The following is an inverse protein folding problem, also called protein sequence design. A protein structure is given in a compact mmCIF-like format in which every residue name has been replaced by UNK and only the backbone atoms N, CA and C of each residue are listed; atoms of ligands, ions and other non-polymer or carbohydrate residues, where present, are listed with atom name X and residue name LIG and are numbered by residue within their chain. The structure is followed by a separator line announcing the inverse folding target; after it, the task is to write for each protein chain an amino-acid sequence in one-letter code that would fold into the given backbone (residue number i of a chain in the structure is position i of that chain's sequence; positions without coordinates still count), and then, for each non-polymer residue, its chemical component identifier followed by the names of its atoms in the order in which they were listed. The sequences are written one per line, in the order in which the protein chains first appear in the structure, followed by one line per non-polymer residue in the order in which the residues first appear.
data_IF_004388595119
#
_entry.id   IF_004388595119
#
_cell.length_a   1.000
_cell.length_b   1.000
_cell.length_c   1.000
_cell.angle_alpha   90.00
_cell.angle_beta   90.00
_cell.angle_gamma   90.00
#
_symmetry.space_group_name_H-M   'P 1'
#
loop_
_entity.id
_entity.type
_entity.pdbx_description
1 polymer ?
#
# COMPACT_ATOMS: atom_id res chain seq x y z
N UNK A 1 -19.35 -19.69 7.53
CA UNK A 1 -18.90 -19.87 7.81
C UNK A 1 -18.02 -19.38 8.33
N UNK A 2 -17.51 -19.80 8.40
CA UNK A 2 -16.79 -19.46 9.06
C UNK A 2 -15.68 -19.35 8.86
N UNK A 3 -15.80 -18.43 8.95
CA UNK A 3 -14.82 -17.46 8.92
C UNK A 3 -13.48 -18.40 9.55
N UNK A 4 -12.84 -18.95 8.31
CA UNK A 4 -11.66 -18.90 8.83
C UNK A 4 -10.78 -17.62 9.07
N UNK A 5 -9.99 -18.09 10.33
CA UNK A 5 -9.12 -16.79 9.74
C UNK A 5 -8.08 -17.02 9.15
N UNK A 6 -7.80 -15.58 7.99
CA UNK A 6 -7.39 -15.83 6.99
C UNK A 6 -5.90 -15.39 7.48
N UNK A 7 -4.48 -16.07 7.82
CA UNK A 7 -3.69 -15.62 8.35
C UNK A 7 -2.92 -14.64 7.27
N UNK A 8 -2.35 -13.40 7.79
CA UNK A 8 -1.90 -12.24 6.80
C UNK A 8 -0.48 -13.27 6.09
N UNK A 9 -0.66 -12.10 4.73
CA UNK A 9 0.23 -12.98 3.34
C UNK A 9 1.63 -12.77 3.55
N UNK A 10 2.32 -13.51 4.18
CA UNK A 10 3.94 -13.45 4.21
C UNK A 10 4.59 -12.94 2.78
N UNK A 11 6.01 -12.79 3.57
CA UNK A 11 7.61 -13.04 2.11
C UNK A 11 7.29 -14.64 1.99
N UNK A 12 7.20 -14.48 0.37
CA UNK A 12 7.35 -15.64 -0.35
C UNK A 12 5.83 -16.38 -0.55
N UNK A 13 4.55 -15.77 -0.12
CA UNK A 13 3.58 -15.93 -0.51
C UNK A 13 3.04 -15.52 -1.92
N UNK A 14 2.07 -16.41 -2.65
CA UNK A 14 1.73 -15.50 -3.95
C UNK A 14 0.59 -15.25 -3.68
N UNK A 15 0.91 -13.54 -3.83
CA UNK A 15 -0.83 -12.44 -3.66
C UNK A 15 -1.90 -13.23 -4.38
N UNK A 16 -2.63 -12.94 -3.67
CA UNK A 16 -4.01 -13.33 -4.52
C UNK A 16 -4.20 -12.35 -5.84
N UNK A 17 -4.75 -12.74 -6.64
CA UNK A 17 -5.87 -12.28 -7.75
C UNK A 17 -6.86 -11.21 -7.06
N UNK A 18 -6.79 -10.14 -7.04
CA UNK A 18 -7.65 -8.97 -6.28
C UNK A 18 -7.91 -7.83 -7.56
N UNK A 19 -8.97 -7.33 -7.38
CA UNK A 19 -9.97 -6.37 -8.25
C UNK A 19 -9.68 -5.18 -7.70
N UNK A 20 -9.25 -4.02 -7.71
CA UNK A 20 -9.52 -3.02 -7.38
C UNK A 20 -10.29 -2.02 -8.14
N UNK A 21 -10.51 -1.12 -7.73
CA UNK A 21 -11.58 0.82 -8.55
C UNK A 21 -10.43 1.33 -8.42
N UNK A 22 -10.43 2.41 -9.37
CA UNK A 22 -9.82 3.55 -9.94
C UNK A 22 -11.01 4.21 -9.12
N UNK A 23 -10.94 5.59 -9.12
CA UNK A 23 -11.63 7.20 -8.57
C UNK A 23 -12.66 7.31 -9.91
N UNK A 24 -12.77 6.88 -10.91
CA UNK A 24 -13.63 6.69 -12.23
C UNK A 24 -14.34 5.15 -12.07
N UNK A 25 -14.12 4.33 -11.33
CA UNK A 25 -15.09 3.38 -10.87
C UNK A 25 -14.18 2.05 -12.22
N UNK A 26 -13.26 2.11 -12.26
CA UNK A 26 -12.86 1.13 -13.59
C UNK A 26 -12.11 0.16 -12.46
N UNK A 27 -12.01 -0.87 -12.88
CA UNK A 27 -11.72 -2.20 -12.03
C UNK A 27 -10.11 -2.53 -13.04
N UNK A 28 -8.91 -2.85 -11.48
CA UNK A 28 -7.81 -2.95 -11.88
C UNK A 28 -7.21 -4.31 -11.56
N UNK A 29 -7.23 -5.42 -12.18
CA UNK A 29 -6.63 -6.62 -11.61
C UNK A 29 -4.76 -6.70 -11.54
N UNK A 30 -4.65 -7.29 -10.36
CA UNK A 30 -3.23 -6.92 -9.51
C UNK A 30 -2.28 -7.74 -10.45
N UNK A 31 -3.12 -8.58 -12.07
CA UNK A 31 -2.34 -9.01 -12.92
C UNK A 31 -1.58 -7.83 -13.69
N UNK A 32 -2.85 -6.97 -13.83
CA UNK A 32 -2.65 -6.18 -15.03
C UNK A 32 -1.84 -4.73 -14.38
N UNK A 33 -1.58 -4.53 -13.30
CA UNK A 33 -1.10 -3.49 -12.61
C UNK A 33 0.67 -4.11 -11.96
N UNK A 34 1.06 -5.51 -12.78
CA UNK A 34 2.07 -6.05 -12.44
C UNK A 34 2.85 -6.12 -13.89
N UNK A 35 1.87 -5.68 -14.50
CA UNK A 35 2.75 -5.95 -16.41
C UNK A 35 3.89 -4.49 -16.47
N UNK A 36 3.70 -3.68 -15.49
CA UNK A 36 4.50 -2.76 -15.84
C UNK A 36 5.69 -2.73 -14.85
N UNK A 37 5.78 -3.90 -13.77
CA UNK A 37 7.06 -3.92 -12.87
C UNK A 37 6.68 -4.53 -11.47
N UNK A 38 7.10 -4.66 -10.59
CA UNK A 38 6.82 -4.58 -9.60
C UNK A 38 5.97 -3.21 -8.71
N UNK A 39 5.05 -4.14 -7.72
CA UNK A 39 4.05 -2.76 -7.23
C UNK A 39 4.50 -3.46 -5.82
N UNK A 40 3.94 -1.87 -4.99
CA UNK A 40 3.92 -1.67 -3.49
C UNK A 40 2.35 -1.22 -3.10
N UNK A 41 1.80 -2.07 -2.82
CA UNK A 41 0.21 -2.15 -2.50
C UNK A 41 0.62 -1.49 -0.88
N UNK A 42 0.23 -0.36 -1.00
CA UNK A 42 -0.07 -0.05 0.58
C UNK A 42 -1.43 0.38 0.84
N UNK A 43 -1.77 -0.36 2.16
CA UNK A 43 -3.46 -0.61 2.45
C UNK A 43 -2.92 0.57 3.46
N UNK A 44 -4.04 1.32 3.64
CA UNK A 44 -4.80 2.34 4.32
C UNK A 44 -5.99 2.88 4.46
N UNK A 45 -6.05 3.92 5.31
CA UNK A 45 -7.38 4.56 6.10
C UNK A 45 -7.09 6.15 5.90
N UNK A 46 -8.02 6.89 5.95
CA UNK A 46 -7.82 8.28 5.75
C UNK A 46 -8.01 9.10 7.06
N UNK A 47 -8.04 8.32 8.10
CA UNK A 47 -7.87 8.83 9.43
C UNK A 47 -6.74 8.26 10.21
N UNK A 48 -6.23 7.13 9.89
CA UNK A 48 -5.13 6.61 10.65
C UNK A 48 -3.61 7.66 10.27
N UNK A 49 -3.49 7.95 11.56
CA UNK A 49 -2.37 8.93 11.98
C UNK A 49 -0.92 8.53 11.48
N UNK A 50 -0.89 7.06 11.30
CA UNK A 50 0.37 6.53 11.17
C UNK A 50 0.22 6.52 9.52
N UNK A 51 -0.84 6.61 8.42
CA UNK A 51 -0.92 6.31 7.07
C UNK A 51 -0.63 7.77 7.11
N UNK A 52 -1.29 8.95 7.44
CA UNK A 52 -0.96 10.40 7.14
C UNK A 52 0.40 10.04 7.23
N UNK A 53 1.44 9.68 7.74
CA UNK A 53 3.07 9.82 8.15
C UNK A 53 3.80 9.03 7.39
N UNK A 54 3.14 7.77 6.64
CA UNK A 54 3.83 6.95 5.79
C UNK A 54 3.63 7.08 4.31
N UNK A 55 2.37 7.98 3.95
CA UNK A 55 2.19 7.60 2.72
C UNK A 55 3.07 8.47 1.54
N UNK A 56 3.43 9.98 2.87
CA UNK A 56 3.96 11.24 1.72
C UNK A 56 5.40 10.38 1.66
N UNK A 57 5.81 9.53 2.36
CA UNK A 57 7.47 9.22 2.63
C UNK A 57 7.32 8.25 1.17
N UNK A 58 6.58 7.34 1.32
CA UNK A 58 6.19 6.04 -0.18
C UNK A 58 5.83 6.99 -1.12
N UNK A 59 5.82 8.37 -1.40
CA UNK A 59 5.54 8.90 -2.34
C UNK A 59 6.86 9.22 -3.18
N UNK A 60 7.88 9.36 -1.93
CA UNK A 60 9.87 9.64 -2.87
C UNK A 60 9.96 8.31 -3.20
N UNK A 61 9.56 7.33 -3.11
CA UNK A 61 9.88 5.80 -3.62
C UNK A 61 9.36 5.70 -4.88
N UNK A 62 8.47 6.13 -5.15
CA UNK A 62 7.31 5.88 -6.36
C UNK A 62 8.59 6.56 -7.83
N UNK A 63 8.54 5.27 -8.43
CA UNK A 63 9.13 5.28 -9.57
C UNK A 63 8.62 4.11 -10.83
N UNK A 64 10.18 4.06 -11.67
CA UNK A 64 9.90 3.08 -12.89
C UNK A 64 10.41 1.12 -12.25
N UNK A 65 11.32 1.82 -10.97
CA UNK A 65 11.82 0.11 -10.18
C UNK A 65 10.66 -0.53 -9.65
N UNK A 66 9.74 0.68 -8.78
CA UNK A 66 8.63 -0.27 -8.05
C UNK A 66 7.73 1.44 -7.67
N UNK A 67 6.62 0.70 -8.58
CA UNK A 67 5.40 1.69 -8.31
C UNK A 67 4.84 1.64 -7.26
N UNK A 68 4.22 2.37 -6.23
CA UNK A 68 3.42 2.58 -5.25
C UNK A 68 2.28 2.70 -5.80
N UNK A 69 1.55 2.24 -5.01
CA UNK A 69 -0.48 1.64 -5.75
C UNK A 69 -1.00 2.20 -3.80
N UNK A 70 -1.27 2.93 -3.57
CA UNK A 70 -2.05 3.01 -2.18
C UNK A 70 -3.37 2.71 -2.56
N UNK A 71 -4.08 1.35 -1.74
CA UNK A 71 -4.92 1.55 -1.61
C UNK A 71 -6.07 1.82 -0.63
N UNK A 72 -6.96 2.49 -0.73
CA UNK A 72 -7.66 3.41 0.14
C UNK A 72 -9.19 2.35 0.46
N UNK A 73 -8.88 2.30 1.99
CA UNK A 73 -10.53 1.58 2.34
C UNK A 73 -11.79 2.70 2.59
N UNK A 74 -11.39 3.67 2.11
CA UNK A 74 -12.54 4.88 2.39
C UNK A 74 -12.75 5.43 0.85
N UNK A 75 -14.09 6.33 1.31
CA UNK A 75 -14.45 6.80 -0.34
C UNK A 75 -13.49 7.57 -1.14
N UNK A 76 -13.86 7.48 -2.50
CA UNK A 76 -13.20 8.35 -3.67
C UNK A 76 -12.67 9.87 -2.70
N UNK A 77 -13.72 10.60 -2.49
CA UNK A 77 -14.15 12.11 -2.04
C UNK A 77 -13.22 12.41 -0.96
N UNK A 78 -13.06 11.07 0.06
CA UNK A 78 -12.10 11.14 1.52
C UNK A 78 -10.89 10.72 1.21
N UNK A 79 -10.79 10.00 0.38
CA UNK A 79 -9.22 9.97 -0.06
C UNK A 79 -8.59 11.01 -0.80
N UNK A 80 -9.46 12.12 -1.77
CA UNK A 80 -8.92 12.97 -2.20
C UNK A 80 -8.89 14.17 -1.02
N UNK A 81 -9.48 14.39 -0.42
CA UNK A 81 -9.33 15.20 0.51
C UNK A 81 -7.91 14.48 1.44
N UNK A 82 -7.88 14.03 1.82
CA UNK A 82 -6.45 12.89 2.36
C UNK A 82 -5.42 13.74 1.45
N UNK A 83 -5.33 13.08 0.36
CA UNK A 83 -4.19 13.63 -0.87
C UNK A 83 -3.46 15.15 -1.04
N UNK A 84 -4.76 15.58 -0.82
CA UNK A 84 -4.77 17.06 -0.94
C UNK A 84 -4.59 17.59 0.54
N UNK A 85 -4.70 17.71 1.68
CA UNK A 85 -4.31 17.53 2.90
C UNK A 85 -2.84 17.57 3.38
N UNK A 86 -2.05 16.14 2.98
CA UNK A 86 -1.28 15.42 3.10
C UNK A 86 0.38 15.50 1.62
N UNK A 87 -0.58 15.89 0.67
CA UNK A 87 0.54 16.62 -0.32
C UNK A 87 0.63 14.99 -1.03
N UNK A 88 -0.09 13.92 -1.28
CA UNK A 88 0.28 12.83 -2.02
C UNK A 88 -0.64 13.26 -3.41
N UNK A 89 0.38 12.31 -4.00
CA UNK A 89 0.14 12.80 -5.39
C UNK A 89 0.29 10.74 -6.10
N UNK A 90 -0.56 9.79 -5.35
CA UNK A 90 -0.36 8.80 -6.47
C UNK A 90 -1.44 8.22 -6.79
N UNK A 91 -1.13 6.75 -7.81
CA UNK A 91 -2.55 6.39 -7.92
C UNK A 91 -3.44 5.30 -7.11
N UNK A 92 -4.48 6.12 -6.65
CA UNK A 92 -5.02 5.85 -5.34
C UNK A 92 -6.01 4.89 -6.10
N UNK A 93 -6.24 3.59 -5.53
CA UNK A 93 -6.77 2.73 -5.96
C UNK A 93 -7.94 2.42 -5.06
N UNK A 94 -8.99 1.79 -4.92
CA UNK A 94 -9.93 1.26 -4.03
C UNK A 94 -10.59 0.33 -3.29
N UNK A 95 -10.34 -0.31 -2.12
CA UNK A 95 -10.88 -1.46 -1.79
C UNK A 95 -12.63 -1.15 -0.93
N UNK A 96 -13.05 -1.44 -1.48
CA UNK A 96 -14.48 -0.70 -1.23
C UNK A 96 -15.30 -1.43 -0.32
N UNK A 97 -15.79 -0.75 0.42
CA UNK A 97 -16.50 -1.11 1.56
C UNK A 97 -18.22 -1.80 1.44
N UNK A 98 -18.71 -1.38 0.07
CA UNK A 98 -19.79 -1.70 -0.68
C UNK A 98 -19.62 -3.31 -1.62
N UNK A 99 -18.37 -3.42 -1.05
CA UNK A 99 -17.78 -5.07 -1.97
C UNK A 99 -17.28 -5.72 -0.80
N UNK A 100 -17.68 -5.67 0.94
CA UNK A 100 -17.08 -5.91 2.01
C UNK A 100 -15.37 -5.95 1.69
N UNK A 101 -14.86 -5.15 1.20
CA UNK A 101 -13.12 -5.07 1.15
C UNK A 101 -12.27 -6.08 0.99
N UNK A 102 -12.66 -6.78 -0.72
CA UNK A 102 -12.23 -8.07 -0.92
C UNK A 102 -10.73 -8.54 -0.86
N UNK A 103 -10.02 -6.92 -0.96
CA UNK A 103 -8.76 -7.06 -1.00
C UNK A 103 -8.36 -7.59 0.27
N UNK A 104 -8.43 -6.34 1.07
CA UNK A 104 -7.79 -6.27 2.41
C UNK A 104 -8.08 -7.63 2.97
N UNK A 105 -9.61 -8.15 2.90
CA UNK A 105 -9.21 -9.68 3.45
C UNK A 105 -8.57 -10.57 2.73
N UNK A 106 -8.87 -10.80 1.76
CA UNK A 106 -7.90 -11.97 0.69
C UNK A 106 -6.24 -11.40 1.38
N UNK A 107 -5.50 -10.28 1.19
CA UNK A 107 -4.43 -10.03 2.09
C UNK A 107 -4.16 -10.00 3.72
N UNK A 108 -5.12 -10.28 3.88
CA UNK A 108 -5.58 -10.93 5.75
C UNK A 108 -4.88 -9.41 6.46
N UNK A 109 -5.02 -8.48 6.10
CA UNK A 109 -5.01 -7.02 7.02
C UNK A 109 -5.15 -7.32 8.20
N UNK A 110 -4.61 -7.10 9.11
CA UNK A 110 -5.04 -6.99 11.03
C UNK A 110 -5.10 -5.32 11.48
N UNK A 111 -3.93 -4.61 10.52
CA UNK A 111 -3.67 -3.27 10.64
C UNK A 111 -3.36 -2.01 9.13
N UNK A 112 -3.29 -0.65 9.42
CA UNK A 112 -2.99 0.18 8.52
C UNK A 112 -2.31 0.85 8.84
N UNK A 113 -1.18 1.31 8.40
CA UNK A 113 -0.46 0.69 6.82
C UNK A 113 -0.13 -0.85 6.58
N UNK A 114 -0.50 -0.90 5.74
CA UNK A 114 0.02 -2.55 5.49
C UNK A 114 0.61 -2.49 4.04
N UNK A 115 2.05 -3.18 3.93
CA UNK A 115 2.99 -2.35 2.91
C UNK A 115 3.06 -3.88 2.38
N UNK A 116 2.79 -4.11 0.98
CA UNK A 116 3.34 -5.91 0.07
C UNK A 116 4.32 -5.49 -1.30
N UNK A 117 4.82 -5.81 -1.07
CA UNK A 117 5.51 -5.40 -2.22
C UNK A 117 5.90 -6.65 -3.15
N UNK A 118 4.80 -6.70 -4.31
CA UNK A 118 4.45 -7.64 -5.16
C UNK A 118 5.11 -7.51 -6.82
N UNK A 119 5.76 -8.74 -6.44
CA UNK A 119 6.74 -9.44 -7.69
C UNK A 119 5.75 -9.29 -9.52
N UNK A 120 6.56 -8.94 -10.11
CA UNK A 120 5.51 -10.00 -11.73
C UNK A 120 5.01 -11.17 -11.78
N UNK A 121 5.90 -12.11 -10.70
CA UNK A 121 5.57 -13.03 -10.45
C UNK A 121 4.00 -13.07 -9.58
N UNK A 122 3.71 -12.46 -9.32
CA UNK A 122 3.11 -12.34 -8.14
C UNK A 122 3.77 -13.22 -6.62
N UNK A 123 4.89 -13.04 -6.38
CA UNK A 123 5.24 -13.82 -5.00
C UNK A 123 5.76 -12.21 -4.47
N UNK A 124 5.16 -12.38 -3.16
CA UNK A 124 5.76 -10.86 -2.20
C UNK A 124 6.75 -11.26 -2.07
N UNK A 125 7.62 -10.18 -2.30
CA UNK A 125 8.75 -10.64 -1.98
C UNK A 125 9.42 -9.39 -0.35
N UNK A 126 8.05 -8.52 -0.25
CA UNK A 126 8.27 -7.66 1.10
C UNK A 126 6.83 -7.07 1.72
N UNK A 127 7.28 -7.23 3.18
CA UNK A 127 5.98 -6.91 3.59
C UNK A 127 5.97 -6.33 5.39
N UNK A 128 5.15 -5.42 5.27
CA UNK A 128 5.61 -5.10 6.98
C UNK A 128 3.99 -3.92 7.22
N UNK A 129 3.35 -3.81 8.58
CA UNK A 129 2.60 -3.48 9.27
C UNK A 129 3.37 -1.83 9.76
N UNK A 130 2.74 -0.94 9.58
CA UNK A 130 2.98 0.29 10.71
C UNK A 130 4.04 1.38 10.06
N UNK A 131 4.39 2.02 10.23
CA UNK A 131 5.76 3.18 10.00
C UNK A 131 7.02 2.42 10.38
N UNK A 132 7.85 2.13 9.66
CA UNK A 132 9.08 1.54 9.99
C UNK A 132 10.21 2.31 9.42
N UNK A 133 11.26 3.14 9.56
CA UNK A 133 12.16 3.34 8.85
C UNK A 133 12.88 2.71 7.95
N UNK A 134 13.28 1.63 8.70
CA UNK A 134 14.23 0.44 7.73
C UNK A 134 13.95 -0.74 6.89
N UNK A 135 11.99 -0.48 6.79
CA UNK A 135 11.87 -1.15 5.97
C UNK A 135 11.38 -0.26 4.60
N UNK A 136 11.25 0.93 4.86
CA UNK A 136 11.13 2.39 3.71
C UNK A 136 12.30 2.43 3.03
N UNK A 137 13.42 2.66 4.26
CA UNK A 137 14.86 2.99 3.50
C UNK A 137 15.57 1.46 3.16
N UNK A 138 15.14 0.23 2.86
CA UNK A 138 15.35 -0.85 1.93
C UNK A 138 14.69 -1.24 1.03
N UNK A 139 13.17 -0.66 0.77
CA UNK A 139 12.80 -0.41 -0.24
C UNK A 139 12.93 0.82 -1.53
N UNK A 140 13.58 1.80 -0.63
CA UNK A 140 13.93 2.98 -1.56
C UNK A 140 15.61 2.39 -1.97
N UNK A 141 16.16 1.36 -1.43
CA UNK A 141 17.67 1.24 -1.73
C UNK A 141 17.31 0.49 -3.31
N UNK A 142 16.06 -0.39 -3.02
CA UNK A 142 15.97 -1.18 -4.50
C UNK A 142 15.14 -0.15 -5.53
N UNK A 143 14.35 0.74 -4.96
CA UNK A 143 13.93 1.60 -6.50
C UNK A 143 14.85 2.69 -6.41
N UNK A 144 16.24 2.74 -5.70
CA UNK A 144 17.35 3.09 -6.21
C UNK A 144 17.46 5.00 -6.34
N UNK A 145 16.50 5.47 -4.83
CA UNK A 145 16.40 6.88 -4.53
C UNK A 145 16.76 6.44 -3.00
N UNK A 146 16.81 7.99 -2.84
CA UNK A 146 16.53 8.06 -1.22
C UNK A 146 15.68 8.41 -0.38
N UNK A 147 15.15 8.26 0.39
CA UNK A 147 13.95 8.06 1.31
C UNK A 147 13.63 9.13 2.36
N UNK A 148 15.03 9.45 2.95
CA UNK A 148 14.83 10.22 4.42
C UNK A 148 15.91 11.01 4.25
N UNK A 149 15.62 12.38 4.39
CA UNK A 149 16.68 13.39 4.07
C UNK A 149 17.04 14.14 5.16
N UNK A 150 18.36 14.78 5.51
CA UNK A 150 18.70 15.20 6.72
C UNK A 150 17.66 16.59 7.07
N UNK A 151 17.15 16.06 8.76
CA UNK A 151 16.01 17.30 9.20
C UNK A 151 14.67 16.94 8.51
N UNK A 152 14.65 16.03 7.97
CA UNK A 152 13.49 14.74 8.61
C UNK A 152 13.06 14.17 9.81
N UNK A 153 12.13 14.08 10.26
CA UNK A 153 11.86 14.20 11.89
C UNK A 153 10.95 13.09 11.79
N UNK A 154 11.74 12.16 12.08
CA UNK A 154 10.85 10.73 11.88
C UNK A 154 11.33 9.83 13.44
N UNK A 155 9.99 9.46 13.44
CA UNK A 155 10.23 7.81 14.48
C UNK A 155 10.91 6.71 13.79
N UNK A 156 11.82 5.72 14.41
CA UNK A 156 12.33 4.49 13.77
C UNK A 156 11.28 3.47 13.55
N UNK A 157 10.05 3.45 14.48
CA UNK A 157 8.71 3.10 14.15
C UNK A 157 7.55 3.40 14.74
N UNK A 158 6.49 3.29 14.25
CA UNK A 158 5.35 3.66 15.05
C UNK A 158 3.99 2.34 14.60
N UNK A 159 3.65 2.18 15.26
CA UNK A 159 2.34 1.53 15.17
C UNK A 159 0.99 1.65 14.34
N UNK A 160 0.13 1.36 13.78
CA UNK A 160 -0.73 1.77 12.58
C UNK A 160 -2.17 1.51 13.35
#
# INVERSE_FOLDING_TARGET
MATGWRKSLEIGDLAPEVRLFDAAGERHSLTSLLDAGPVLLAFFKVSCPTCQLTLPYLQRISGEKVRIIPVSQDSAPATLGFAQAFGVQLPFLFDREEDDYPASNSFGLTHVPSMFLVERDRRISWEWTGFHKRQLEAVAERAGVPIFHPGDMVPESKAG
#
